data_IF_948735987123
#
_entry.id   IF_948735987123
#
_cell.length_a   1.000
_cell.length_b   1.000
_cell.length_c   1.000
_cell.angle_alpha   90.00
_cell.angle_beta   90.00
_cell.angle_gamma   90.00
#
_symmetry.space_group_name_H-M   'P 1'
#
loop_
_entity.id
_entity.type
_entity.pdbx_description
1 polymer ?
#
# COMPACT_ATOMS: atom_id res chain seq x y z
N UNK A 1 6.41 3.99 -1.72
CA UNK A 1 6.32 2.99 -1.61
C UNK A 1 4.89 3.52 -0.61
N UNK A 2 3.98 2.20 -0.39
CA UNK A 2 2.44 2.55 0.57
C UNK A 2 2.82 1.33 0.96
N UNK A 3 2.46 1.32 2.23
CA UNK A 3 2.56 0.47 3.48
C UNK A 3 1.62 0.64 4.50
N UNK A 4 1.40 -0.65 5.28
CA UNK A 4 0.82 -0.57 6.34
C UNK A 4 1.35 -0.75 7.80
N UNK A 5 0.76 -0.32 8.36
CA UNK A 5 1.33 -0.91 10.24
C UNK A 5 0.67 -2.42 10.02
N UNK A 6 1.77 -3.08 10.83
CA UNK A 6 1.73 -4.23 11.13
C UNK A 6 2.30 -4.46 12.54
N UNK A 7 1.43 -5.93 13.05
CA UNK A 7 2.08 -6.35 14.29
C UNK A 7 3.25 -7.58 14.02
N UNK A 8 4.15 -8.06 14.77
CA UNK A 8 4.53 -9.12 14.97
C UNK A 8 5.60 -9.31 13.11
N UNK A 9 5.98 -8.82 12.47
CA UNK A 9 6.57 -8.63 11.47
C UNK A 9 7.54 -9.55 11.31
N UNK A 10 7.99 -10.67 10.20
CA UNK A 10 9.38 -11.68 10.30
C UNK A 10 8.92 -12.97 11.47
N UNK A 11 7.67 -12.94 11.89
CA UNK A 11 7.24 -14.10 12.55
C UNK A 11 6.95 -15.06 11.63
N UNK A 12 5.73 -16.25 12.31
CA UNK A 12 5.15 -17.23 11.87
C UNK A 12 3.29 -16.58 11.87
N UNK A 13 3.25 -15.53 12.61
CA UNK A 13 2.03 -15.02 12.71
C UNK A 13 1.73 -13.31 12.52
N UNK A 14 1.98 -12.91 11.15
CA UNK A 14 1.78 -11.68 11.42
C UNK A 14 0.02 -11.10 11.33
N UNK A 15 0.06 -9.90 12.41
CA UNK A 15 -1.32 -9.13 12.68
C UNK A 15 -1.86 -8.24 12.15
N UNK A 16 -2.86 -7.79 11.35
CA UNK A 16 -3.21 -6.11 11.25
C UNK A 16 -4.44 -6.24 11.11
N UNK A 17 -5.00 -5.10 11.33
CA UNK A 17 -6.25 -4.27 11.49
C UNK A 17 -6.81 -4.55 10.33
N UNK A 18 -8.63 -5.01 10.30
CA UNK A 18 -9.05 -5.33 8.67
C UNK A 18 -9.30 -3.99 8.07
N UNK A 19 -9.56 -2.94 8.75
CA UNK A 19 -9.96 -1.78 8.35
C UNK A 19 -8.78 -1.22 7.80
N UNK A 20 -7.33 -0.99 7.84
CA UNK A 20 -6.32 -1.02 7.38
C UNK A 20 -5.77 -1.74 6.21
N UNK A 21 -6.32 -2.68 6.13
CA UNK A 21 -6.45 -3.80 4.64
C UNK A 21 -7.17 -2.75 3.57
N UNK A 22 -8.53 -2.33 4.07
CA UNK A 22 -9.20 -2.22 3.07
C UNK A 22 -9.43 -0.54 2.46
N UNK A 23 -8.59 0.09 3.66
CA UNK A 23 -7.85 1.27 3.11
C UNK A 23 -6.93 1.92 2.48
N UNK A 24 -5.52 0.07 2.77
CA UNK A 24 -4.65 0.50 1.67
C UNK A 24 -4.75 0.15 0.70
N UNK A 25 -6.07 -0.90 0.43
CA UNK A 25 -6.25 -1.13 -1.15
C UNK A 25 -7.36 -0.04 -2.06
N UNK A 26 -7.64 0.30 -1.17
CA UNK A 26 -8.60 2.03 -1.46
C UNK A 26 -7.72 2.90 -1.92
N UNK A 27 -6.43 3.19 -1.23
CA UNK A 27 -5.25 4.12 -1.71
C UNK A 27 -4.65 3.59 -2.73
N UNK A 28 -4.50 2.28 -3.17
CA UNK A 28 -3.47 1.99 -4.21
C UNK A 28 -4.22 2.23 -5.49
N UNK A 29 -5.63 1.95 -5.15
CA UNK A 29 -6.65 1.73 -6.01
C UNK A 29 -7.05 3.32 -6.88
N UNK A 30 -6.99 4.19 -5.89
CA UNK A 30 -7.12 5.68 -6.46
C UNK A 30 -5.63 5.83 -6.85
N UNK A 31 -4.61 5.81 -6.05
CA UNK A 31 -3.42 6.64 -6.77
C UNK A 31 -3.06 5.96 -8.22
N UNK A 32 -3.58 4.63 -8.76
CA UNK A 32 -3.38 4.05 -10.17
C UNK A 32 -4.40 4.85 -10.68
N UNK A 33 -5.62 5.55 -10.71
CA UNK A 33 -6.45 5.70 -11.21
C UNK A 33 -6.02 7.58 -12.16
N UNK A 34 -5.30 8.39 -11.07
CA UNK A 34 -4.49 9.60 -11.25
C UNK A 34 -3.64 9.73 -11.43
N UNK A 35 -2.74 8.17 -11.82
CA UNK A 35 -1.24 8.40 -12.60
C UNK A 35 -1.73 9.28 -14.03
N UNK A 36 -0.83 10.00 -15.02
CA UNK A 36 -0.87 10.25 -15.85
C UNK A 36 0.10 10.01 -16.37
N UNK A 37 -0.38 10.45 -18.28
CA UNK A 37 0.16 9.39 -19.15
C UNK A 37 1.65 10.92 -18.88
N UNK A 38 2.71 9.66 -19.52
CA UNK A 38 4.25 10.35 -19.56
C UNK A 38 4.61 10.59 -17.95
N UNK A 39 4.51 10.14 -16.92
CA UNK A 39 4.83 9.90 -15.84
C UNK A 39 5.75 8.94 -15.86
N UNK A 40 6.80 9.62 -14.96
CA UNK A 40 8.09 8.38 -15.00
C UNK A 40 8.20 8.48 -13.70
N UNK A 41 8.38 6.92 -13.16
CA UNK A 41 8.62 6.43 -11.38
C UNK A 41 10.03 6.16 -10.94
N UNK A 42 11.34 6.34 -11.77
CA UNK A 42 12.35 6.18 -12.00
C UNK A 42 13.32 6.62 -10.56
N UNK A 43 14.06 6.54 -9.51
CA UNK A 43 14.37 6.58 -8.44
C UNK A 43 16.21 7.02 -9.24
N UNK A 44 16.24 7.76 -10.27
CA UNK A 44 17.33 7.71 -10.65
C UNK A 44 17.80 5.99 -10.92
#
# INVERSE_FOLDING_TARGET
LISLPLRYMHTTVEMVHKDDVENCIRLIYETLQNIKPGEDFKYL
#
